data_IF_719257732829
#
_entry.id   IF_719257732829
#
_cell.length_a   1.000
_cell.length_b   1.000
_cell.length_c   1.000
_cell.angle_alpha   90.00
_cell.angle_beta   90.00
_cell.angle_gamma   90.00
#
_symmetry.space_group_name_H-M   'P 1'
#
loop_
_entity.id
_entity.type
_entity.pdbx_description
1 polymer ?
#
# COMPACT_ATOMS: atom_id res chain seq x y z
N UNK A 1 -3.89 1.58 25.81
CA UNK A 1 -4.47 1.33 25.28
C UNK A 1 -4.98 2.08 23.84
N UNK A 2 -4.46 1.33 22.45
CA UNK A 2 -4.30 1.89 21.23
C UNK A 2 -5.88 1.68 20.65
N UNK A 3 -6.33 2.68 19.95
CA UNK A 3 -8.45 2.23 19.75
C UNK A 3 -8.09 2.62 18.18
N UNK A 4 -9.50 2.20 17.15
CA UNK A 4 -9.57 2.20 16.29
C UNK A 4 -9.64 3.79 15.80
N UNK A 5 -9.77 4.14 14.30
CA UNK A 5 -9.53 5.38 13.19
C UNK A 5 -10.14 5.09 12.55
N UNK A 6 -10.71 6.61 12.02
CA UNK A 6 -11.24 6.76 11.33
C UNK A 6 -11.01 8.72 10.51
N UNK A 7 -12.12 9.04 9.95
CA UNK A 7 -11.25 10.16 9.56
C UNK A 7 -12.32 11.13 10.05
N UNK A 8 -12.16 12.93 10.41
CA UNK A 8 -13.15 13.47 11.25
C UNK A 8 -14.03 13.98 10.23
N UNK A 9 -13.62 14.39 9.00
CA UNK A 9 -14.43 14.98 7.91
C UNK A 9 -14.32 14.21 6.76
N UNK A 10 -15.18 14.03 5.46
CA UNK A 10 -15.41 13.85 4.13
C UNK A 10 -14.48 14.45 3.42
N UNK A 11 -13.57 14.03 2.36
CA UNK A 11 -12.81 14.86 1.69
C UNK A 11 -12.45 14.36 0.47
N UNK A 12 -12.26 14.97 -0.93
CA UNK A 12 -12.07 14.63 -1.61
C UNK A 12 -10.78 14.91 -2.78
N UNK A 13 -10.52 14.52 -3.74
CA UNK A 13 -9.75 15.04 -4.84
C UNK A 13 -9.83 14.37 -5.98
N UNK A 14 -9.18 14.79 -6.94
CA UNK A 14 -9.24 14.19 -8.50
C UNK A 14 -7.68 13.89 -8.57
N UNK A 15 -7.73 13.12 -9.30
CA UNK A 15 -6.23 12.65 -10.49
C UNK A 15 -6.34 12.09 -11.85
N UNK A 16 -5.77 11.69 -12.12
CA UNK A 16 -5.25 10.42 -13.70
C UNK A 16 -5.17 9.09 -12.98
N UNK A 17 -5.46 7.94 -13.78
CA UNK A 17 -5.67 6.82 -13.29
C UNK A 17 -4.03 6.51 -14.04
N UNK A 18 -3.45 5.64 -13.67
CA UNK A 18 -2.77 5.49 -13.93
C UNK A 18 -2.29 4.56 -15.42
N UNK A 19 -3.26 3.22 -15.15
CA UNK A 19 -3.21 2.36 -16.63
C UNK A 19 -4.43 2.60 -17.44
N UNK A 20 -5.28 3.42 -16.93
CA UNK A 20 -6.47 3.90 -17.86
C UNK A 20 -6.62 5.07 -18.23
N UNK A 21 -5.84 6.03 -17.84
CA UNK A 21 -5.24 7.31 -18.50
C UNK A 21 -6.50 8.52 -18.01
N UNK A 22 -7.96 7.97 -17.32
CA UNK A 22 -8.78 8.64 -17.07
C UNK A 22 -8.54 9.28 -15.78
N UNK A 23 -9.52 10.63 -16.18
CA UNK A 23 -9.53 11.73 -15.05
C UNK A 23 -10.58 11.26 -13.71
N UNK A 24 -10.38 11.01 -12.57
CA UNK A 24 -10.90 9.73 -11.34
C UNK A 24 -11.37 11.07 -10.47
N UNK A 25 -12.54 10.76 -9.97
CA UNK A 25 -12.70 11.75 -8.61
C UNK A 25 -12.44 10.20 -7.47
N UNK A 26 -11.94 10.84 -6.44
CA UNK A 26 -11.57 9.84 -5.23
C UNK A 26 -12.51 11.02 -4.02
N UNK A 27 -13.13 10.20 -3.02
CA UNK A 27 -13.79 10.65 -1.99
C UNK A 27 -13.28 9.40 -1.30
N UNK A 28 -13.67 10.05 0.51
CA UNK A 28 -12.99 9.48 1.19
C UNK A 28 -14.10 10.06 2.03
N UNK A 29 -14.51 9.04 2.91
CA UNK A 29 -15.67 9.38 4.11
C UNK A 29 -15.47 8.54 5.18
N UNK A 30 -15.47 9.49 6.19
CA UNK A 30 -15.66 8.50 7.98
C UNK A 30 -16.40 7.43 7.80
N UNK A 31 -15.84 6.38 8.13
CA UNK A 31 -16.89 5.10 8.87
C UNK A 31 -17.37 4.38 10.17
N UNK A 32 -18.33 3.82 10.81
CA UNK A 32 -18.22 3.16 11.66
C UNK A 32 -17.29 2.13 12.30
N UNK A 33 -17.10 2.01 13.18
CA UNK A 33 -16.41 1.41 14.32
C UNK A 33 -16.65 -0.17 13.43
N UNK A 34 -15.60 -0.74 13.17
CA UNK A 34 -15.23 -2.48 12.43
C UNK A 34 -15.79 -2.62 10.86
N UNK A 35 -16.15 -1.16 10.42
CA UNK A 35 -17.00 -1.54 9.26
C UNK A 35 -15.28 -1.93 8.49
N UNK A 36 -13.77 -1.64 8.81
CA UNK A 36 -12.59 -1.42 7.78
C UNK A 36 -12.70 -1.05 6.52
N UNK A 37 -11.96 -1.48 5.79
CA UNK A 37 -11.56 -0.38 4.28
C UNK A 37 -12.78 -0.78 2.98
N UNK A 38 -13.86 0.20 2.76
CA UNK A 38 -15.06 -0.52 1.59
C UNK A 38 -14.53 0.71 0.60
N UNK A 39 -14.15 -0.01 -0.62
CA UNK A 39 -14.46 0.18 -1.89
C UNK A 39 -15.70 0.50 -2.53
N UNK A 40 -16.25 1.68 -2.85
CA UNK A 40 -16.87 1.86 -3.76
C UNK A 40 -17.20 2.68 -5.02
N UNK A 41 -17.96 1.65 -6.27
CA UNK A 41 -17.79 2.30 -7.23
C UNK A 41 -19.23 2.86 -7.90
N UNK A 42 -18.93 4.52 -7.62
CA UNK A 42 -20.28 5.00 -7.18
C UNK A 42 -20.31 5.59 -8.91
N UNK A 43 -19.78 5.50 -9.91
CA UNK A 43 -20.45 5.54 -11.53
C UNK A 43 -20.85 4.33 -11.91
N UNK A 44 -21.70 3.43 -11.22
CA UNK A 44 -22.15 1.94 -11.74
C UNK A 44 -23.97 2.20 -11.08
N UNK A 45 -24.65 1.96 -11.54
CA UNK A 45 -26.17 1.58 -11.17
C UNK A 45 -26.62 0.20 -11.08
N UNK A 46 -26.72 -0.60 -10.02
CA UNK A 46 -26.81 -0.02 -8.69
C UNK A 46 -25.36 0.03 -8.26
N UNK A 47 -24.52 1.11 -7.09
CA UNK A 47 -23.82 1.12 -6.56
C UNK A 47 -22.91 -0.04 -6.42
N UNK A 48 -21.59 -0.50 -6.52
CA UNK A 48 -21.22 -1.98 -5.97
C UNK A 48 -20.11 -1.56 -5.02
N UNK A 49 -19.79 -2.44 -3.42
CA UNK A 49 -19.32 -2.20 -2.69
C UNK A 49 -18.28 -3.47 -2.87
N UNK A 50 -16.91 -3.22 -2.28
CA UNK A 50 -15.93 -4.25 -2.21
C UNK A 50 -15.23 -3.89 -1.30
N UNK A 51 -14.87 -4.83 -0.39
CA UNK A 51 -14.33 -4.71 0.93
C UNK A 51 -12.81 -4.87 0.38
N UNK A 52 -11.87 -4.18 1.08
CA UNK A 52 -10.32 -4.51 0.97
C UNK A 52 -9.66 -5.62 1.56
N UNK A 53 -10.17 -6.53 1.22
CA UNK A 53 -9.87 -7.80 1.74
C UNK A 53 -8.96 -8.66 0.74
N UNK A 54 -7.89 -9.53 1.26
CA UNK A 54 -7.61 -10.62 0.68
C UNK A 54 -8.44 -11.30 -0.84
N UNK A 55 -9.55 -12.11 0.13
CA UNK A 55 -10.56 -12.67 -0.80
C UNK A 55 -10.79 -12.35 -2.02
N UNK A 56 -10.97 -10.42 -1.87
CA UNK A 56 -11.22 -10.10 -3.24
C UNK A 56 -9.99 -9.27 -4.07
N UNK A 57 -9.39 -9.75 -3.50
CA UNK A 57 -8.08 -9.63 -4.74
C UNK A 57 -8.16 -10.15 -5.86
N UNK A 58 -8.13 -9.64 -6.86
CA UNK A 58 -8.41 -10.21 -8.41
C UNK A 58 -6.92 -10.31 -9.31
N UNK A 59 -6.69 -9.35 -10.60
CA UNK A 59 -5.57 -8.83 -10.88
C UNK A 59 -4.05 -8.80 -9.79
N UNK A 60 -3.25 -8.93 -10.06
CA UNK A 60 -1.93 -8.33 -9.65
C UNK A 60 -0.85 -7.96 -10.50
N UNK A 61 -1.19 -7.95 -11.60
CA UNK A 61 -0.25 -7.38 -12.48
C UNK A 61 -0.02 -5.88 -12.87
N UNK A 62 0.95 -5.32 -12.50
CA UNK A 62 1.74 -4.45 -12.20
C UNK A 62 0.77 -3.04 -11.30
N UNK A 63 -0.14 -3.51 -10.37
CA UNK A 63 -1.37 -3.38 -9.61
C UNK A 63 -1.78 -4.29 -8.65
N UNK A 64 -2.16 -3.88 -7.30
CA UNK A 64 -3.20 -4.21 -6.95
C UNK A 64 -4.47 -4.24 -7.05
N UNK A 65 -5.59 -5.36 -7.73
CA UNK A 65 -7.00 -5.06 -7.86
C UNK A 65 -8.02 -5.84 -7.07
N UNK A 66 -8.94 -4.55 -6.43
CA UNK A 66 -9.99 -5.51 -5.93
C UNK A 66 -10.80 -5.80 -6.73
N UNK A 67 -11.94 -7.00 -6.52
CA UNK A 67 -13.12 -7.79 -7.72
C UNK A 67 -14.17 -7.82 -6.72
N UNK A 68 -15.06 -7.46 -7.12
CA UNK A 68 -16.89 -8.08 -7.13
C UNK A 68 -17.76 -8.67 -8.50
N UNK A 69 -17.82 -10.09 -8.84
CA UNK A 69 -18.47 -9.64 -10.27
C UNK A 69 -17.62 -9.73 -11.03
N UNK A 70 -18.03 -8.69 -11.95
CA UNK A 70 -17.30 -8.09 -12.75
C UNK A 70 -17.06 -6.44 -12.66
N UNK A 71 -17.26 -6.52 -11.51
CA UNK A 71 -16.46 -5.10 -10.87
C UNK A 71 -15.35 -4.74 -10.60
N UNK A 72 -14.41 -4.20 -11.05
CA UNK A 72 -13.07 -3.83 -10.45
C UNK A 72 -12.39 -2.58 -10.09
N UNK A 73 -11.66 -2.44 -9.18
CA UNK A 73 -10.62 -0.89 -8.74
C UNK A 73 -9.43 -1.85 -8.67
N UNK A 74 -8.67 -0.75 -9.45
CA UNK A 74 -7.17 -1.60 -9.64
C UNK A 74 -6.42 -0.22 -8.57
N UNK A 75 -5.16 -0.44 -8.86
CA UNK A 75 -4.04 0.19 -7.89
C UNK A 75 -4.34 0.91 -6.76
N UNK A 76 -4.89 -0.02 -5.98
CA UNK A 76 -5.49 0.41 -4.15
C UNK A 76 -3.90 0.84 -3.18
N UNK A 77 -2.99 -0.09 -3.81
CA UNK A 77 -1.53 0.10 -2.91
C UNK A 77 -1.34 1.12 -2.14
N UNK A 78 -1.50 2.13 -2.86
CA UNK A 78 -0.52 3.40 -2.63
C UNK A 78 -1.73 3.97 -1.59
N UNK A 79 -2.81 3.71 -1.61
CA UNK A 79 -4.23 4.44 -0.62
C UNK A 79 -4.15 3.73 0.17
N UNK A 80 -3.97 2.31 0.62
CA UNK A 80 -3.49 1.31 1.43
C UNK A 80 -2.36 1.47 2.37
N UNK A 81 -1.55 1.56 1.30
CA UNK A 81 -0.18 1.95 2.49
C UNK A 81 -0.61 3.71 3.20
N UNK A 82 -0.71 4.41 2.49
CA UNK A 82 -1.42 5.18 3.43
C UNK A 82 -2.00 5.44 5.29
N UNK A 83 -2.86 4.27 4.24
CA UNK A 83 -4.43 4.10 5.64
C UNK A 83 -3.07 3.12 6.64
N UNK A 84 -2.45 2.87 5.97
CA UNK A 84 -1.85 1.42 7.34
C UNK A 84 -0.90 2.63 8.07
N UNK A 85 -0.47 3.27 7.27
CA UNK A 85 0.89 4.54 7.62
C UNK A 85 0.31 5.13 8.73
N UNK A 86 -1.16 5.59 8.63
CA UNK A 86 -1.49 6.41 10.02
C UNK A 86 -2.60 6.04 10.73
N UNK A 87 -2.70 4.32 10.42
CA UNK A 87 -3.61 3.89 11.41
C UNK A 87 -5.14 3.89 11.33
N UNK A 88 -5.36 4.18 10.13
CA UNK A 88 -6.74 4.22 9.69
C UNK A 88 -7.28 2.81 9.77
N UNK A 89 -8.40 2.63 10.39
CA UNK A 89 -8.98 1.26 10.69
C UNK A 89 -10.05 1.26 9.86
N UNK A 90 -11.25 2.21 9.93
CA UNK A 90 -12.52 2.53 9.13
C UNK A 90 -12.54 3.38 8.31
N UNK A 91 -12.62 3.03 6.62
CA UNK A 91 -13.10 3.93 5.89
C UNK A 91 -13.78 3.78 4.60
N UNK A 92 -14.58 4.62 4.57
CA UNK A 92 -15.77 4.08 3.09
C UNK A 92 -14.62 5.37 1.32
N UNK A 93 -14.10 4.28 0.52
CA UNK A 93 -13.57 4.75 -0.57
C UNK A 93 -14.71 4.85 -1.78
N UNK A 94 -14.94 5.79 -2.10
CA UNK A 94 -15.54 6.33 -3.59
C UNK A 94 -14.71 6.62 -4.55
N UNK A 95 -14.91 5.98 -5.28
CA UNK A 95 -14.56 6.20 -7.28
C UNK A 95 -15.15 6.37 -8.31
N UNK A 96 -15.41 7.20 -9.35
CA UNK A 96 -16.12 7.33 -10.29
C UNK A 96 -15.68 6.43 -11.13
N UNK A 97 -14.71 6.05 -11.54
CA UNK A 97 -14.01 4.60 -12.32
C UNK A 97 -13.22 3.43 -11.67
N UNK A 98 -12.86 2.28 -12.78
CA UNK A 98 -12.21 1.30 -12.22
C UNK A 98 -10.83 1.58 -11.96
N UNK A 99 -10.37 2.31 -11.21
CA UNK A 99 -9.01 2.66 -10.62
C UNK A 99 -8.64 3.63 -9.79
N UNK A 100 -7.73 3.41 -8.69
CA UNK A 100 -7.85 5.24 -7.98
C UNK A 100 -6.84 5.53 -8.46
N UNK A 101 -6.89 7.58 -8.14
CA UNK A 101 -6.25 8.01 -9.04
C UNK A 101 -4.48 7.93 -8.81
N UNK A 102 -3.18 8.02 -9.33
CA UNK A 102 -1.79 7.89 -9.23
C UNK A 102 -1.47 8.83 -8.67
N UNK A 103 -1.90 9.99 -8.49
CA UNK A 103 -1.68 11.23 -8.22
C UNK A 103 0.00 11.82 -8.30
N UNK A 104 0.58 11.71 -7.35
CA UNK A 104 2.07 11.95 -7.69
C UNK A 104 2.85 10.48 -7.80
N UNK A 105 2.48 9.73 -7.93
CA UNK A 105 2.89 7.99 -7.67
C UNK A 105 3.41 8.05 -6.74
N UNK A 106 2.99 8.30 -5.21
CA UNK A 106 3.60 8.20 -4.03
C UNK A 106 2.11 8.27 -3.54
N UNK A 107 2.67 7.26 -1.97
CA UNK A 107 1.26 7.80 -1.21
C UNK A 107 1.42 9.19 -0.27
N UNK A 108 2.18 10.35 -0.41
CA UNK A 108 2.46 11.28 0.26
C UNK A 108 0.51 12.10 0.13
N UNK A 109 0.40 12.36 -1.31
CA UNK A 109 -0.98 13.15 -1.59
C UNK A 109 -2.26 12.81 -0.91
N UNK A 110 -2.23 10.94 -0.62
CA UNK A 110 -2.72 10.66 0.47
C UNK A 110 -3.06 10.97 1.83
N UNK A 111 -1.86 10.70 2.19
CA UNK A 111 -1.64 11.32 3.26
C UNK A 111 -1.86 12.32 3.81
N UNK A 112 -1.90 13.91 3.22
CA UNK A 112 -1.82 15.06 2.93
C UNK A 112 -2.89 14.97 2.95
N UNK A 113 -4.28 13.81 1.92
CA UNK A 113 -5.72 14.16 2.23
C UNK A 113 -6.57 13.59 3.61
N UNK A 114 -5.31 12.49 3.94
CA UNK A 114 -6.32 12.00 5.27
C UNK A 114 -5.89 12.78 6.63
N UNK A 115 -4.62 13.26 6.54
CA UNK A 115 -4.47 14.32 7.75
C UNK A 115 -5.27 15.89 7.03
N UNK A 116 -5.49 16.20 6.27
CA UNK A 116 -6.55 17.40 6.08
C UNK A 116 -7.55 17.08 6.44
N UNK A 117 -8.59 15.94 6.36
CA UNK A 117 -9.88 15.42 6.74
C UNK A 117 -9.58 15.25 8.28
N UNK A 118 -8.50 15.56 8.87
CA UNK A 118 -8.63 14.93 10.78
C UNK A 118 -8.85 13.63 10.72
N UNK A 119 -7.58 12.87 11.93
CA UNK A 119 -8.21 11.74 11.99
C UNK A 119 -9.08 11.93 13.41
N UNK A 120 -9.72 10.70 13.37
CA UNK A 120 -10.61 10.92 14.38
C UNK A 120 -10.69 9.49 15.56
N UNK A 121 -9.89 9.43 16.68
CA UNK A 121 -9.86 8.02 17.68
C UNK A 121 -11.65 7.79 17.77
N UNK A 122 -11.83 6.57 17.44
CA UNK A 122 -13.09 5.77 18.59
C UNK A 122 -13.13 5.22 19.50
N UNK A 123 -14.15 4.26 19.99
CA UNK A 123 -13.82 4.05 21.35
C UNK A 123 -13.14 2.40 21.11
N UNK A 124 -13.50 1.56 20.19
CA UNK A 124 -13.41 0.19 20.52
C UNK A 124 -11.80 0.09 20.14
N UNK A 125 -11.24 -1.33 20.60
CA UNK A 125 -9.89 -1.33 20.61
C UNK A 125 -9.06 -1.71 19.33
N UNK A 126 -8.23 -1.26 18.88
CA UNK A 126 -7.48 -1.70 17.59
C UNK A 126 -7.13 -3.21 17.81
N UNK A 127 -6.86 -3.74 16.95
CA UNK A 127 -6.38 -4.98 16.57
C UNK A 127 -5.31 -5.17 15.67
N UNK A 128 -4.50 -6.12 15.92
CA UNK A 128 -3.14 -6.57 15.22
C UNK A 128 -3.36 -7.87 14.49
N UNK A 129 -2.59 -8.39 13.56
CA UNK A 129 -2.27 -9.82 13.29
C UNK A 129 -0.80 -9.99 13.72
N UNK A 130 -0.64 -11.08 14.99
CA UNK A 130 0.77 -11.22 14.98
C UNK A 130 1.22 -12.89 14.71
N UNK A 131 2.43 -12.43 13.75
CA UNK A 131 2.80 -13.84 13.19
C UNK A 131 3.34 -14.79 14.40
N UNK A 132 3.23 -16.10 13.98
CA UNK A 132 4.05 -17.02 15.18
C UNK A 132 4.86 -17.79 14.72
N UNK A 133 4.37 -17.54 13.34
CA UNK A 133 5.54 -18.96 13.14
C UNK A 133 5.99 -18.11 11.05
N UNK A 134 7.29 -18.62 11.13
CA UNK A 134 7.50 -18.15 9.88
C UNK A 134 6.63 -19.35 8.44
N UNK A 135 5.87 -17.83 7.64
CA UNK A 135 5.57 -18.24 6.53
C UNK A 135 6.30 -17.88 5.20
N UNK A 136 7.09 -18.87 4.42
CA UNK A 136 7.32 -18.34 2.60
C UNK A 136 6.59 -18.56 2.06
N UNK A 137 6.48 -18.09 0.84
CA UNK A 137 6.11 -18.02 -0.27
C UNK A 137 7.11 -18.19 -1.58
N UNK A 138 7.70 -18.69 -2.57
CA UNK A 138 8.55 -18.39 -3.71
C UNK A 138 8.73 -19.19 -4.70
N UNK A 139 9.10 -18.23 -5.51
CA UNK A 139 8.97 -18.84 -6.93
C UNK A 139 10.04 -19.83 -7.44
N UNK A 140 9.83 -20.55 -8.37
CA UNK A 140 10.75 -21.45 -9.26
C UNK A 140 12.34 -20.64 -9.71
N UNK A 141 12.38 -19.63 -9.83
CA UNK A 141 13.42 -18.67 -10.46
C UNK A 141 13.76 -17.90 -8.85
N UNK A 142 13.32 -17.98 -7.39
CA UNK A 142 13.83 -17.86 -6.21
C UNK A 142 13.54 -16.42 -5.87
N UNK A 143 12.22 -16.02 -6.16
CA UNK A 143 11.11 -14.24 -6.09
C UNK A 143 10.67 -14.96 -4.50
N UNK A 144 10.91 -14.07 -3.21
CA UNK A 144 10.26 -14.85 -2.57
C UNK A 144 9.57 -13.93 -1.35
N UNK A 145 8.41 -13.79 -0.96
CA UNK A 145 7.79 -13.21 0.23
C UNK A 145 7.95 -14.11 1.46
N UNK A 146 8.16 -13.32 2.60
CA UNK A 146 8.15 -14.03 3.83
C UNK A 146 7.82 -13.31 4.68
N UNK A 147 6.85 -13.39 5.71
CA UNK A 147 6.78 -13.30 7.08
C UNK A 147 7.36 -14.35 8.28
N UNK A 148 7.84 -13.56 9.56
CA UNK A 148 8.41 -14.01 10.19
C UNK A 148 8.11 -13.61 11.93
N UNK A 149 8.15 -14.30 13.28
CA UNK A 149 7.68 -13.45 14.32
C UNK A 149 9.23 -12.35 14.56
N UNK A 150 8.13 -11.09 15.07
CA UNK A 150 8.63 -9.83 15.63
C UNK A 150 8.13 -9.14 16.09
N UNK A 151 8.59 -8.34 17.36
CA UNK A 151 8.13 -7.66 17.96
C UNK A 151 7.69 -6.21 17.28
N UNK A 152 7.06 -5.81 16.63
CA UNK A 152 6.97 -4.87 15.69
C UNK A 152 6.41 -5.21 14.90
N UNK A 153 6.64 -3.96 13.35
CA UNK A 153 6.51 -4.64 12.17
C UNK A 153 7.64 -3.82 11.61
N UNK A 154 8.33 -4.99 11.25
CA UNK A 154 9.95 -4.57 9.85
C UNK A 154 9.64 -4.95 8.50
N UNK A 155 10.07 -4.34 7.81
CA UNK A 155 10.20 -4.79 6.45
C UNK A 155 11.63 -4.64 6.00
N UNK A 156 12.04 -5.65 5.23
CA UNK A 156 13.38 -5.59 4.67
C UNK A 156 13.22 -6.54 3.02
N UNK A 157 13.21 -5.34 2.10
CA UNK A 157 12.73 -5.46 0.63
C UNK A 157 14.49 -5.30 -0.09
N UNK A 158 14.37 -6.57 -0.90
CA UNK A 158 15.90 -6.83 -2.36
C UNK A 158 15.09 -6.49 -3.35
N UNK A 159 15.21 -5.22 -4.15
CA UNK A 159 14.93 -5.01 -5.17
C UNK A 159 15.71 -5.57 -6.12
N UNK A 160 16.14 -6.88 -7.00
CA UNK A 160 17.25 -6.96 -7.63
C UNK A 160 16.60 -7.10 -9.36
N UNK A 161 17.37 -6.70 -10.01
CA UNK A 161 17.11 -6.54 -11.12
C UNK A 161 18.04 -7.88 -12.10
N UNK A 162 18.06 -8.76 -13.07
CA UNK A 162 19.11 -9.98 -13.36
C UNK A 162 19.41 -8.66 -14.80
N UNK A 163 18.86 -7.96 -15.76
CA UNK A 163 19.15 -6.84 -16.51
C UNK A 163 20.41 -6.49 -16.47
N UNK A 164 21.84 -6.19 -16.99
CA UNK A 164 22.66 -5.78 -16.81
C UNK A 164 22.83 -4.64 -17.13
N UNK A 165 21.89 -3.49 -17.47
CA UNK A 165 21.31 -1.98 -17.38
C UNK A 165 20.58 -2.23 -16.39
N UNK A 166 20.24 -2.64 -15.57
CA UNK A 166 19.10 -2.39 -14.91
C UNK A 166 20.03 -2.87 -12.95
N UNK A 167 20.76 -3.71 -13.19
CA UNK A 167 21.42 -4.12 -12.16
C UNK A 167 22.52 -2.90 -11.36
N UNK A 168 22.19 -1.46 -11.98
CA UNK A 168 22.93 -0.45 -11.53
C UNK A 168 21.74 0.20 -9.74
N UNK A 169 20.55 -0.20 -9.98
CA UNK A 169 19.63 -0.19 -9.23
C UNK A 169 18.88 -1.24 -8.29
N UNK A 170 19.62 -2.46 -8.44
CA UNK A 170 19.59 -2.88 -7.17
C UNK A 170 20.22 -2.68 -5.35
N UNK A 171 19.07 -2.77 -5.11
CA UNK A 171 19.49 -2.23 -3.76
C UNK A 171 18.50 -2.95 -2.84
N UNK A 172 18.80 -3.03 -1.33
CA UNK A 172 18.09 -3.46 -0.19
C UNK A 172 17.96 -2.49 0.66
N UNK A 173 16.52 -2.35 1.23
CA UNK A 173 16.28 -1.22 2.44
C UNK A 173 15.70 -2.02 3.64
N UNK A 174 15.83 -1.70 4.55
CA UNK A 174 14.95 -1.98 5.90
C UNK A 174 14.19 -0.71 6.50
N UNK A 175 12.97 -1.55 6.73
CA UNK A 175 12.56 -0.50 7.64
C UNK A 175 12.00 -0.84 8.64
N UNK A 176 11.90 -0.24 9.67
CA UNK A 176 11.46 -0.25 11.08
C UNK A 176 10.12 0.25 11.45
N UNK A 177 8.94 -0.21 11.35
CA UNK A 177 7.44 0.64 10.83
C UNK A 177 7.03 1.38 12.22
N UNK A 178 6.90 2.42 11.55
CA UNK A 178 5.98 3.26 12.79
C UNK A 178 5.38 4.82 11.62
N UNK A 179 4.41 5.27 12.09
CA UNK A 179 4.17 6.32 11.31
C UNK A 179 4.69 7.64 10.84
N UNK A 180 5.95 7.60 11.95
CA UNK A 180 6.92 8.59 11.55
C UNK A 180 7.97 7.84 10.73
N UNK A 181 8.30 6.94 10.95
CA UNK A 181 9.35 6.09 9.77
C UNK A 181 8.60 6.21 8.29
N UNK A 182 7.71 5.93 8.28
CA UNK A 182 6.68 5.96 7.42
C UNK A 182 6.37 7.53 6.50
N UNK A 183 6.31 8.24 7.18
CA UNK A 183 6.16 9.65 6.72
C UNK A 183 7.10 9.99 6.30
N UNK A 184 8.70 9.83 6.94
CA UNK A 184 9.64 10.63 6.21
C UNK A 184 10.49 10.11 5.27
N UNK A 185 10.57 8.51 5.41
CA UNK A 185 10.91 7.94 4.46
C UNK A 185 10.61 6.65 3.65
N UNK A 186 9.62 6.23 3.71
CA UNK A 186 8.20 5.66 2.73
C UNK A 186 7.59 6.39 1.65
N UNK A 187 6.20 7.60 2.72
CA UNK A 187 5.36 7.63 1.99
C UNK A 187 5.56 8.72 0.50
N UNK A 188 6.75 8.94 0.22
CA UNK A 188 6.86 9.92 -0.72
C UNK A 188 7.51 9.39 -1.77
N UNK A 189 7.90 7.70 -1.56
CA UNK A 189 8.65 7.47 -2.76
C UNK A 189 7.74 7.13 -3.89
N UNK A 190 7.75 6.98 -5.37
CA UNK A 190 7.63 7.16 -6.57
C UNK A 190 7.34 5.58 -6.54
N UNK A 191 6.06 5.44 -7.41
CA UNK A 191 5.95 4.81 -8.20
C UNK A 191 6.85 4.88 -9.93
N UNK A 192 8.16 3.55 -10.27
CA UNK A 192 8.60 3.76 -11.61
C UNK A 192 8.50 3.14 -12.65
N UNK A 193 8.76 3.15 -14.01
CA UNK A 193 9.04 2.28 -14.68
C UNK A 193 9.67 2.79 -16.21
N UNK A 194 10.46 1.53 -16.85
CA UNK A 194 11.87 1.44 -17.38
C UNK A 194 11.30 2.08 -19.06
N UNK A 195 12.05 2.84 -19.56
CA UNK A 195 11.07 3.10 -21.45
C UNK A 195 11.24 2.25 -21.70
N UNK A 196 12.35 1.57 -21.73
CA UNK A 196 12.34 0.10 -22.40
C UNK A 196 10.95 -0.85 -22.60
N UNK A 197 10.00 -0.95 -21.18
CA UNK A 197 8.88 -1.45 -21.06
C UNK A 197 7.63 -0.54 -21.97
N UNK A 198 8.04 0.40 -22.48
CA UNK A 198 6.54 1.55 -22.57
C UNK A 198 6.21 0.95 -23.72
N UNK A 199 6.42 0.26 -24.78
CA UNK A 199 6.04 -0.37 -25.95
C UNK A 199 4.87 -1.40 -25.14
N UNK A 200 5.84 -2.33 -24.41
CA UNK A 200 4.87 -3.44 -23.77
C UNK A 200 3.60 -2.77 -23.00
N UNK A 201 3.58 -1.91 -22.45
CA UNK A 201 2.69 -1.47 -21.79
C UNK A 201 1.56 -1.05 -22.53
N UNK A 202 2.31 0.28 -23.65
CA UNK A 202 0.72 0.42 -24.43
C UNK A 202 0.58 -0.72 -25.40
N UNK A 203 1.10 -1.38 -25.39
CA UNK A 203 0.37 -2.25 -26.26
C UNK A 203 -0.84 -3.07 -25.37
N UNK A 204 -0.21 -3.74 -24.30
CA UNK A 204 -0.98 -3.82 -23.38
C UNK A 204 -2.38 -2.85 -22.79
N UNK A 205 -2.34 -1.76 -22.87
CA UNK A 205 -2.99 -0.25 -23.05
C UNK A 205 -2.94 -0.19 -21.09
N UNK A 206 -1.58 -0.59 -20.68
CA UNK A 206 -1.43 -0.54 -19.40
C UNK A 206 -0.37 1.06 -19.21
N UNK A 207 -0.59 1.53 -18.02
CA UNK A 207 0.30 3.18 -17.94
C UNK A 207 0.34 4.44 -18.97
N UNK A 208 -1.27 4.17 -19.64
CA UNK A 208 -1.48 5.30 -20.03
C UNK A 208 -1.87 6.45 -20.06
N UNK A 209 -1.76 6.46 -18.30
CA UNK A 209 -1.79 8.08 -17.55
C UNK A 209 -0.28 8.33 -17.24
N UNK A 210 0.95 7.53 -17.33
CA UNK A 210 2.11 7.38 -16.74
C UNK A 210 2.68 8.21 -17.08
N UNK A 211 3.34 9.33 -16.67
CA UNK A 211 4.26 10.31 -16.77
C UNK A 211 5.13 10.81 -15.74
N UNK A 212 6.28 11.59 -16.26
CA UNK A 212 7.14 12.04 -15.08
C UNK A 212 6.39 12.80 -14.00
N UNK A 213 5.63 13.00 -14.17
CA UNK A 213 4.73 13.99 -13.28
C UNK A 213 4.45 13.08 -12.15
N UNK A 214 3.76 11.56 -12.23
CA UNK A 214 3.55 10.34 -11.37
C UNK A 214 4.40 9.08 -11.78
N UNK A 215 5.60 9.35 -12.06
CA UNK A 215 6.29 8.25 -11.91
C UNK A 215 7.84 8.57 -12.07
N UNK A 216 8.82 7.94 -11.58
CA UNK A 216 10.34 8.11 -11.95
C UNK A 216 10.12 7.26 -13.64
N UNK A 217 10.65 7.72 -13.96
CA UNK A 217 11.09 7.23 -15.91
C UNK A 217 12.21 7.14 -15.70
N UNK A 218 12.54 5.43 -15.98
CA UNK A 218 14.43 5.11 -15.88
C UNK A 218 14.48 4.78 -17.36
N UNK A 219 15.36 5.63 -18.16
CA UNK A 219 16.17 5.83 -19.34
C UNK A 219 16.89 4.78 -19.42
N UNK A 220 17.88 4.93 -20.67
CA UNK A 220 18.87 3.46 -20.76
C UNK A 220 19.91 3.37 -19.37
N UNK A 221 20.40 4.92 -19.48
CA UNK A 221 21.33 5.59 -18.75
C UNK A 221 21.35 6.34 -17.83
N UNK A 222 20.14 6.85 -17.21
CA UNK A 222 19.92 8.05 -16.34
C UNK A 222 18.07 7.80 -16.43
N UNK A 223 18.00 8.66 -15.05
CA UNK A 223 16.48 8.97 -14.56
C UNK A 223 16.13 10.08 -15.68
N UNK A 224 15.34 9.95 -16.11
CA UNK A 224 14.81 10.98 -17.32
C UNK A 224 13.96 12.57 -16.57
N UNK A 225 13.28 12.00 -14.97
CA UNK A 225 12.62 13.41 -14.47
C UNK A 225 13.58 14.28 -14.07
N UNK A 226 13.36 15.38 -14.18
CA UNK A 226 14.61 16.52 -14.20
C UNK A 226 14.73 16.70 -12.81
N UNK A 227 13.76 16.79 -11.81
CA UNK A 227 14.55 16.64 -10.37
C UNK A 227 14.77 15.32 -10.31
N UNK A 228 15.29 14.03 -11.02
CA UNK A 228 15.82 13.34 -10.21
C UNK A 228 15.23 12.45 -9.16
N UNK A 229 15.93 11.64 -8.52
CA UNK A 229 14.88 11.05 -7.21
C UNK A 229 14.91 11.60 -6.27
N UNK A 230 13.59 11.60 -5.20
CA UNK A 230 13.58 11.97 -4.15
C UNK A 230 14.36 11.82 -2.89
N UNK A 231 15.28 10.43 -3.16
CA UNK A 231 15.95 9.94 -2.27
C UNK A 231 16.68 9.25 -3.29
N UNK A 232 18.08 8.23 -2.29
CA UNK A 232 18.97 7.24 -3.06
C UNK A 232 17.88 6.32 -3.48
N UNK A 233 17.58 6.14 -2.33
CA UNK A 233 16.74 4.59 -2.17
C UNK A 233 15.21 4.71 -2.36
N UNK A 234 14.87 5.59 -3.51
CA UNK A 234 13.37 6.08 -3.89
C UNK A 234 13.07 4.45 -4.51
N UNK A 235 13.78 3.55 -5.45
CA UNK A 235 12.98 2.72 -6.10
C UNK A 235 12.78 1.90 -4.95
N UNK A 236 13.41 1.26 -4.03
CA UNK A 236 13.13 0.23 -2.96
C UNK A 236 12.67 0.74 -1.96
N UNK A 237 12.34 1.56 -1.66
CA UNK A 237 11.63 1.92 -0.55
C UNK A 237 10.46 2.41 -1.18
N UNK A 238 10.02 2.29 -2.31
CA UNK A 238 8.98 2.58 -3.14
C UNK A 238 8.10 1.17 -3.24
N UNK A 239 8.82 -0.31 -3.65
CA UNK A 239 8.28 -1.39 -2.97
C UNK A 239 8.43 -1.71 -1.45
N UNK A 240 8.78 -1.27 -0.62
CA UNK A 240 8.64 -1.31 0.61
C UNK A 240 6.63 -0.54 1.04
N UNK A 241 6.48 0.62 0.18
CA UNK A 241 5.73 1.00 0.27
C UNK A 241 4.45 0.52 -0.66
N UNK A 242 4.61 -0.27 -1.06
CA UNK A 242 3.23 -1.32 -2.04
C UNK A 242 3.42 -2.77 -1.30
N UNK A 243 4.35 -3.19 -0.60
CA UNK A 243 4.22 -4.17 0.50
C UNK A 243 3.27 -3.81 1.38
N UNK A 244 3.14 -2.55 2.04
CA UNK A 244 2.43 -1.88 3.51
C UNK A 244 1.12 -2.21 2.82
N UNK A 245 1.35 -1.16 2.02
CA UNK A 245 -0.49 -1.51 1.17
C UNK A 245 -1.38 -2.55 1.08
N UNK A 246 -0.49 -3.71 0.54
CA UNK A 246 -1.07 -4.70 -0.13
C UNK A 246 -1.20 -5.79 1.35
N UNK A 247 -0.21 -5.58 2.19
CA UNK A 247 -0.30 -6.06 3.56
C UNK A 247 -1.46 -5.79 4.78
N UNK A 248 -1.91 -4.56 4.38
CA UNK A 248 -2.90 -3.93 4.86
C UNK A 248 -4.25 -4.64 4.63
N UNK A 249 -4.56 -5.35 3.67
CA UNK A 249 -5.68 -6.05 2.99
C UNK A 249 -5.77 -7.21 3.80
N UNK A 250 -5.25 -7.73 4.99
CA UNK A 250 -5.50 -8.33 6.39
C UNK A 250 -6.43 -7.54 7.61
N UNK A 251 -6.80 -5.98 6.84
CA UNK A 251 -7.77 -5.13 7.36
C UNK A 251 -6.82 -4.73 9.22
N UNK A 252 -6.03 -5.30 9.59
CA UNK A 252 -5.47 -5.16 10.79
C UNK A 252 -3.51 -4.82 10.42
N UNK A 253 -3.02 -3.85 11.46
CA UNK A 253 -1.83 -3.78 11.43
C UNK A 253 -0.99 -5.25 12.18
N UNK A 254 0.23 -5.52 10.82
CA UNK A 254 0.68 -6.72 11.27
C UNK A 254 1.82 -6.43 12.56
N UNK A 255 2.43 -7.14 12.94
CA UNK A 255 3.15 -7.48 14.17
C UNK A 255 4.04 -8.57 13.89
N UNK A 256 5.19 -8.48 12.68
CA UNK A 256 6.05 -9.30 12.10
C UNK A 256 7.13 -8.94 11.40
N UNK A 257 8.04 -9.81 11.11
CA UNK A 257 9.01 -9.09 10.09
C UNK A 257 8.84 -9.65 8.50
N UNK A 258 8.62 -8.60 7.56
CA UNK A 258 8.77 -8.84 6.62
C UNK A 258 9.89 -9.11 5.50
N UNK A 259 10.15 -10.36 4.74
CA UNK A 259 10.96 -10.33 3.97
C UNK A 259 10.98 -10.79 2.67
N UNK A 260 10.62 -9.79 1.65
CA UNK A 260 10.94 -9.31 -0.39
C UNK A 260 12.57 -9.82 -0.20
N UNK A 261 12.37 -10.14 -1.60
CA UNK A 261 13.48 -10.81 -2.62
C UNK A 261 12.88 -10.97 -4.04
N UNK A 262 13.37 -10.02 -4.52
CA UNK A 262 12.31 -9.57 -6.38
C UNK A 262 10.49 -9.77 -6.33
N UNK A 263 10.23 -9.56 -4.94
CA UNK A 263 8.60 -10.21 -4.59
C UNK A 263 7.70 -8.38 -5.48
N UNK A 264 6.57 -8.91 -5.58
CA UNK A 264 5.60 -7.84 -5.96
C UNK A 264 4.75 -7.94 -5.89
N UNK A 265 3.56 -7.84 -6.40
CA UNK A 265 1.74 -7.79 -6.03
C UNK A 265 1.28 -9.16 -5.62
N UNK A 266 1.73 -10.01 -6.91
CA UNK A 266 1.66 -11.08 -6.93
C UNK A 266 2.13 -12.34 -5.50
N UNK A 267 3.38 -12.03 -5.07
CA UNK A 267 4.07 -12.77 -4.22
C UNK A 267 3.44 -12.32 -3.05
N UNK A 268 3.18 -11.19 -2.81
CA UNK A 268 2.78 -10.39 -1.42
C UNK A 268 1.01 -11.02 -1.30
N UNK A 269 0.29 -11.10 -2.31
CA UNK A 269 -0.80 -11.44 -2.40
C UNK A 269 -0.98 -13.20 -2.19
N UNK A 270 0.07 -13.96 -2.90
CA UNK A 270 -0.25 -15.39 -2.61
C UNK A 270 0.41 -15.83 -1.32
N UNK A 271 1.43 -14.73 -0.52
CA UNK A 271 2.00 -14.71 0.85
C UNK A 271 0.72 -14.48 1.96
N UNK A 272 -0.40 -13.62 1.42
CA UNK A 272 -1.48 -13.54 2.54
C UNK A 272 -2.54 -14.68 2.37
N UNK A 273 -2.74 -14.93 0.86
CA UNK A 273 -3.67 -16.01 0.98
C UNK A 273 -2.71 -17.16 1.73
N UNK A 274 -1.35 -17.94 1.49
CA UNK A 274 -0.72 -18.84 2.47
C UNK A 274 -0.98 -18.40 3.75
N UNK A 275 -1.05 -17.28 4.34
CA UNK A 275 -1.22 -17.23 5.95
C UNK A 275 -2.45 -17.56 6.12
N UNK A 276 -3.26 -17.19 5.07
CA UNK A 276 -4.55 -17.03 6.18
C UNK A 276 -5.07 -18.80 5.82
N UNK A 277 -4.56 -19.43 5.02
CA UNK A 277 -4.84 -21.06 5.26
C UNK A 277 -3.88 -21.79 6.36
N UNK A 278 -3.47 -21.21 7.08
CA UNK A 278 -2.24 -21.49 8.25
C UNK A 278 -2.80 -21.04 9.74
N UNK A 279 -3.90 -20.88 10.04
CA UNK A 279 -4.54 -20.29 10.97
C UNK A 279 -3.65 -20.33 12.46
N UNK A 280 -3.32 -21.40 12.38
CA UNK A 280 -2.32 -21.66 14.19
C UNK A 280 -0.78 -20.89 13.75
N UNK A 281 -0.66 -20.47 12.54
CA UNK A 281 0.49 -19.45 12.40
C UNK A 281 0.58 -18.06 13.07
N UNK A 282 -0.30 -17.95 12.80
CA UNK A 282 -0.94 -16.39 13.71
C UNK A 282 -2.18 -16.50 14.38
N UNK A 283 -2.15 -15.21 15.52
CA UNK A 283 -3.13 -14.70 15.81
C UNK A 283 -4.10 -12.98 15.66
N UNK A 284 -5.26 -13.19 16.19
CA UNK A 284 -5.68 -11.60 16.38
C UNK A 284 -5.51 -11.03 17.71
N UNK A 285 -4.84 -10.09 17.43
CA UNK A 285 -4.29 -9.35 19.24
C UNK A 285 -5.23 -8.12 19.44
N UNK A 286 -5.38 -7.94 20.83
CA UNK A 286 -6.08 -6.27 21.13
C UNK A 286 -5.38 -5.65 21.92
N UNK A 287 -5.52 -4.32 21.69
CA UNK A 287 -4.66 -3.73 22.47
C UNK A 287 -5.08 -3.40 23.78
N UNK A 288 -6.26 -3.72 24.24
CA UNK A 288 -6.57 -3.93 25.39
C UNK A 288 -6.34 -5.32 25.89
N UNK A 289 -5.96 -6.15 25.81
CA UNK A 289 -5.52 -7.35 26.30
C UNK A 289 -3.97 -7.44 27.09
N UNK A 290 -3.65 -8.77 27.48
CA UNK A 290 -2.11 -8.67 27.36
C UNK A 290 -1.28 -8.80 26.55
N UNK A 291 -1.30 -7.80 25.67
CA UNK A 291 -0.59 -7.49 23.91
C UNK A 291 0.96 -7.21 24.68
N UNK A 292 1.90 -7.59 24.17
CA UNK A 292 3.43 -7.38 24.55
C UNK A 292 3.05 -5.99 24.34
N UNK A 293 4.14 -4.92 25.01
CA UNK A 293 4.37 -3.53 24.27
C UNK A 293 4.46 -3.66 23.59
N UNK A 294 3.30 -2.99 22.33
CA UNK A 294 3.63 -2.57 20.96
C UNK A 294 4.51 -1.28 20.34
N UNK A 295 5.36 -1.39 21.03
CA UNK A 295 6.53 0.05 21.21
C UNK A 295 6.39 0.68 19.96
N UNK A 296 6.28 -0.46 19.04
CA UNK A 296 6.84 0.34 17.31
C UNK A 296 5.80 1.12 16.80
N UNK A 297 4.72 0.47 17.38
CA UNK A 297 3.24 0.96 16.23
C UNK A 297 2.81 2.32 17.30
N UNK A 298 3.91 3.31 17.69
CA UNK A 298 3.32 4.72 18.57
C UNK A 298 3.23 5.41 17.27
N UNK A 299 1.82 5.55 17.07
CA UNK A 299 1.39 7.01 16.25
C UNK A 299 1.13 8.28 17.22
N UNK A 300 2.33 9.12 16.72
CA UNK A 300 2.86 10.06 17.47
C UNK A 300 1.86 11.04 16.45
N UNK A 301 1.03 11.95 17.29
CA UNK A 301 -0.09 13.22 16.65
C UNK A 301 1.20 14.01 16.83
N UNK A 302 1.10 13.82 15.09
CA UNK A 302 2.25 15.23 14.18
C UNK A 302 1.36 15.85 14.11
N UNK A 303 1.40 17.10 15.00
CA UNK A 303 0.82 18.21 14.85
C UNK A 303 1.99 19.28 13.29
N UNK A 304 0.86 19.38 12.59
CA UNK A 304 1.70 20.05 11.53
C UNK A 304 1.89 21.54 12.39
N UNK A 305 3.04 22.27 11.95
CA UNK A 305 3.49 23.26 12.69
C UNK A 305 2.57 24.64 11.66
N UNK A 306 2.15 24.79 12.85
CA UNK A 306 0.98 26.55 12.48
C UNK A 306 1.97 27.55 11.86
N UNK A 307 2.24 27.81 10.38
CA UNK A 307 2.93 28.63 10.35
C UNK A 307 1.47 29.57 9.77
#
# INVERSE_FOLDING_TARGET
>A
MLVQRTLTNPISATGVGLHSGRQIKLNLFPANEDTGIIFRRIDLNPQVEIKAIVDNVGATTLATTLVEGETQIATIEHLMSAFAGLGIDNVIVEVDDMEVPIMDGSASPFVFLIQSAGIKQQTKPKKFIKIKEEIKVETPDGAYAKLAPYNGFKVTYALVYDNEKQKKYNSTSTVDFNSTTFLKEISRARTYGFVSDIDYMKKNKLALGGSEKNAVVIGEDEILNEEGLRSSEELVKHKILDVIGDLYLLQYNIVAEFEGYKSGHSLNNLLLNRLLELPDAWEVISSDGDAPEIRSVSYTHLTLPTT
#
